data_IF_670363097513
#
_entry.id   IF_670363097513
#
_cell.length_a   1.000
_cell.length_b   1.000
_cell.length_c   1.000
_cell.angle_alpha   90.00
_cell.angle_beta   90.00
_cell.angle_gamma   90.00
#
_symmetry.space_group_name_H-M   'P 1'
#
loop_
_entity.id
_entity.type
_entity.pdbx_description
1 polymer ?
#
# COMPACT_ATOMS: atom_id res chain seq x y z
N UNK A 1 -45.93 15.22 4.79
CA UNK A 1 -45.97 13.70 3.84
C UNK A 1 -44.70 13.69 3.46
N UNK A 2 -44.80 14.75 2.11
CA UNK A 2 -43.35 14.40 1.22
C UNK A 2 -41.60 14.48 2.13
N UNK A 3 -41.83 15.42 3.05
CA UNK A 3 -40.39 15.17 3.46
C UNK A 3 -39.59 13.92 4.12
N UNK A 4 -40.57 13.02 4.51
CA UNK A 4 -40.45 11.57 5.44
C UNK A 4 -39.69 10.75 4.30
N UNK A 5 -40.81 10.86 2.88
CA UNK A 5 -40.37 10.14 1.74
C UNK A 5 -38.91 10.25 1.21
N UNK A 6 -38.80 11.72 1.49
CA UNK A 6 -37.55 12.18 0.42
C UNK A 6 -36.15 11.93 1.02
N UNK A 7 -36.35 11.84 2.43
CA UNK A 7 -35.34 11.53 3.70
C UNK A 7 -35.32 9.81 3.92
N UNK A 8 -36.20 9.07 3.29
CA UNK A 8 -35.99 7.69 3.51
C UNK A 8 -35.41 7.36 2.42
N UNK A 9 -35.49 8.08 0.87
CA UNK A 9 -35.12 7.98 0.07
C UNK A 9 -33.66 8.22 -0.31
N UNK A 10 -33.39 9.38 0.46
CA UNK A 10 -32.13 9.76 0.58
C UNK A 10 -31.17 9.34 1.69
N UNK A 11 -31.25 8.28 2.37
CA UNK A 11 -30.65 7.36 3.52
C UNK A 11 -30.31 6.43 3.14
N UNK A 12 -31.81 5.78 1.87
CA UNK A 12 -31.03 4.42 1.21
C UNK A 12 -30.13 4.94 0.06
N UNK A 13 -30.30 6.14 -0.78
CA UNK A 13 -29.48 5.68 -1.59
C UNK A 13 -28.06 6.21 -1.04
N UNK A 14 -28.10 6.91 -0.31
CA UNK A 14 -26.74 7.66 0.36
C UNK A 14 -26.11 6.31 1.16
N UNK A 15 -26.32 5.21 1.70
CA UNK A 15 -26.37 4.14 2.24
C UNK A 15 -25.76 3.55 1.14
N UNK A 16 -26.39 3.29 0.08
CA UNK A 16 -25.71 2.24 -1.09
C UNK A 16 -24.39 3.01 -1.81
N UNK A 17 -24.21 4.24 -1.68
CA UNK A 17 -23.03 5.32 -2.10
C UNK A 17 -21.90 4.89 -0.87
N UNK A 18 -22.05 4.73 0.40
CA UNK A 18 -21.05 4.32 1.38
C UNK A 18 -20.58 3.38 1.66
N UNK A 19 -21.61 2.30 1.10
CA UNK A 19 -21.13 1.26 0.95
C UNK A 19 -20.43 0.48 -0.04
N UNK A 20 -20.44 1.32 -0.86
CA UNK A 20 -19.66 1.17 -2.32
C UNK A 20 -18.24 1.82 -2.45
N UNK A 21 -18.27 2.96 -1.56
CA UNK A 21 -16.79 3.81 -1.37
C UNK A 21 -16.18 2.91 -0.41
N UNK A 22 -16.52 1.93 0.95
CA UNK A 22 -16.12 1.37 1.81
C UNK A 22 -15.84 0.25 1.42
N UNK A 23 -16.43 -0.66 -0.01
CA UNK A 23 -15.97 -1.79 -0.20
C UNK A 23 -14.43 -1.62 -1.57
N UNK A 24 -14.39 -0.31 -2.17
CA UNK A 24 -13.55 0.51 -3.11
C UNK A 24 -12.01 0.49 -1.97
N UNK A 25 -12.40 1.15 -0.97
CA UNK A 25 -10.93 1.14 0.12
C UNK A 25 -10.60 -0.13 0.50
N UNK A 26 -11.60 -0.79 1.00
CA UNK A 26 -11.30 -2.20 0.99
C UNK A 26 -10.41 -2.98 0.37
N UNK A 27 -10.97 -2.99 -1.31
CA UNK A 27 -9.86 -3.57 -1.97
C UNK A 27 -9.08 -2.80 -2.24
N UNK A 28 -8.89 -1.65 -2.20
CA UNK A 28 -7.20 -0.84 -2.32
C UNK A 28 -6.65 -1.24 -0.86
N UNK A 29 -7.13 -1.38 0.23
CA UNK A 29 -6.37 -1.68 1.13
C UNK A 29 -5.55 -3.20 0.90
N UNK A 30 -6.43 -3.99 0.58
CA UNK A 30 -5.91 -5.49 0.49
C UNK A 30 -5.30 -5.50 -0.38
N UNK A 31 -5.24 -5.00 -1.52
CA UNK A 31 -4.23 -4.83 -2.79
C UNK A 31 -2.99 -4.14 -2.41
N UNK A 32 -3.26 -3.40 -1.86
CA UNK A 32 -2.24 -2.64 -1.27
C UNK A 32 -0.82 -3.35 -0.10
N UNK A 33 -1.96 -3.78 1.02
CA UNK A 33 -1.03 -4.92 1.85
C UNK A 33 -0.10 -6.00 0.82
N UNK A 34 -1.03 -6.99 0.25
CA UNK A 34 -0.41 -7.60 -0.83
C UNK A 34 0.78 -7.05 -1.53
N UNK A 35 0.75 -6.10 -2.08
CA UNK A 35 1.71 -5.28 -3.30
C UNK A 35 2.98 -5.16 -2.14
N UNK A 36 2.69 -4.49 -1.02
CA UNK A 36 4.08 -4.13 0.20
C UNK A 36 4.53 -5.52 0.36
N UNK A 37 3.80 -6.85 0.54
CA UNK A 37 4.98 -7.92 0.80
C UNK A 37 5.49 -8.20 -0.22
N UNK A 38 4.73 -8.07 -1.45
CA UNK A 38 5.59 -9.17 -2.43
C UNK A 38 7.01 -7.89 -2.96
N UNK A 39 6.88 -6.39 -2.77
CA UNK A 39 8.35 -5.16 -2.56
C UNK A 39 8.71 -5.73 -1.53
N UNK A 40 8.30 -6.21 -0.53
CA UNK A 40 9.74 -6.76 0.00
C UNK A 40 10.44 -8.35 -0.11
N UNK A 41 9.53 -9.09 -0.81
CA UNK A 41 10.42 -10.35 -1.20
C UNK A 41 11.13 -10.04 -2.24
N UNK A 42 10.86 -8.92 -3.43
CA UNK A 42 11.62 -8.37 -4.73
C UNK A 42 12.75 -7.91 -3.67
N UNK A 43 13.14 -7.14 -2.83
CA UNK A 43 13.96 -6.84 -1.88
C UNK A 43 15.14 -7.95 -1.72
N UNK A 44 14.00 -8.49 -0.97
CA UNK A 44 14.98 -9.86 -0.65
C UNK A 44 15.92 -10.52 -1.19
N UNK A 45 14.90 -11.56 -1.98
CA UNK A 45 15.53 -12.05 -3.29
C UNK A 45 16.80 -11.42 -3.92
N UNK A 46 16.54 -10.30 -3.83
CA UNK A 46 17.88 -9.29 -5.08
C UNK A 46 19.25 -9.23 -4.31
N UNK A 47 18.59 -8.73 -2.79
CA UNK A 47 20.07 -8.70 -1.91
C UNK A 47 20.74 -10.41 -1.65
N UNK A 48 19.54 -11.44 -2.11
CA UNK A 48 20.45 -12.78 -1.91
C UNK A 48 21.05 -12.82 -3.15
N UNK A 49 21.06 -12.47 -4.03
CA UNK A 49 21.66 -13.00 -5.51
C UNK A 49 23.32 -11.83 -5.62
N UNK A 50 23.09 -10.83 -4.74
CA UNK A 50 24.01 -9.74 -4.44
C UNK A 50 25.12 -9.81 -3.96
N UNK A 51 25.22 -11.13 -2.97
CA UNK A 51 26.53 -10.77 -2.05
C UNK A 51 26.10 -10.05 -1.12
N UNK A 52 25.73 -10.81 0.35
CA UNK A 52 25.45 -10.05 1.64
C UNK A 52 26.12 -8.95 1.42
N UNK A 53 26.00 -7.97 1.57
CA UNK A 53 26.99 -6.55 2.01
C UNK A 53 25.94 -5.78 2.39
N UNK A 54 25.94 -5.34 3.63
CA UNK A 54 25.21 -4.42 4.50
C UNK A 54 25.19 -3.10 3.74
N UNK A 55 26.22 -2.63 3.23
CA UNK A 55 26.63 -1.49 2.89
C UNK A 55 25.35 -1.20 1.35
N UNK A 56 25.93 -2.32 1.04
CA UNK A 56 25.06 -2.88 -0.86
C UNK A 56 23.54 -2.54 -0.31
N UNK A 57 23.02 -3.15 0.58
CA UNK A 57 21.44 -3.38 0.81
C UNK A 57 21.00 -1.63 1.38
N UNK A 58 21.73 -0.86 2.10
CA UNK A 58 21.65 0.55 2.77
C UNK A 58 21.60 1.24 1.13
N UNK A 59 22.58 1.27 0.12
CA UNK A 59 22.40 2.26 -1.12
C UNK A 59 21.36 2.19 -1.81
N UNK A 60 20.99 0.52 -2.11
CA UNK A 60 19.78 0.27 -2.70
C UNK A 60 18.30 0.84 -2.21
N UNK A 61 18.34 0.87 -1.05
CA UNK A 61 16.82 1.28 -0.39
C UNK A 61 16.96 3.04 -0.70
N UNK A 62 18.10 3.83 -0.62
CA UNK A 62 17.63 4.86 -0.95
C UNK A 62 17.76 5.48 -2.20
N UNK A 63 18.86 4.40 -3.04
CA UNK A 63 17.96 4.80 -4.73
C UNK A 63 16.71 4.22 -5.13
N UNK A 64 16.05 3.77 -4.53
CA UNK A 64 14.95 2.85 -4.89
C UNK A 64 13.50 3.96 -4.17
N UNK A 65 13.98 4.27 -3.18
CA UNK A 65 13.56 5.39 -2.34
C UNK A 65 13.44 6.60 -3.20
N UNK A 66 14.27 7.20 -3.31
CA UNK A 66 14.15 8.37 -4.94
C UNK A 66 13.41 7.67 -5.80
N UNK A 67 13.84 6.81 -6.39
CA UNK A 67 12.96 7.10 -7.47
C UNK A 67 11.35 6.70 -7.79
N UNK A 68 11.09 5.91 -6.61
CA UNK A 68 9.82 5.32 -6.25
C UNK A 68 9.29 6.76 -5.81
N UNK A 69 9.62 7.11 -4.66
CA UNK A 69 9.08 8.86 -4.35
C UNK A 69 8.41 9.51 -5.58
N UNK A 70 9.47 9.70 -6.64
CA UNK A 70 9.45 10.40 -7.54
C UNK A 70 8.35 9.52 -8.76
N UNK A 71 8.46 8.54 -8.88
CA UNK A 71 7.43 8.24 -10.16
C UNK A 71 6.37 7.57 -8.93
N UNK A 72 6.17 7.50 -7.86
CA UNK A 72 4.40 7.31 -7.42
C UNK A 72 4.04 7.95 -5.96
N UNK A 73 4.63 8.64 -5.83
CA UNK A 73 4.44 9.69 -4.26
C UNK A 73 4.59 9.44 -3.08
N UNK A 74 4.04 9.65 -2.54
CA UNK A 74 4.33 9.33 -1.15
C UNK A 74 4.03 8.00 -0.86
N UNK A 75 5.04 7.50 0.45
CA UNK A 75 4.95 5.96 0.59
C UNK A 75 6.09 5.12 0.63
N UNK A 76 7.21 5.94 -0.31
CA UNK A 76 7.86 4.81 -0.54
C UNK A 76 9.39 5.74 -0.21
N UNK A 77 9.54 6.23 1.02
CA UNK A 77 10.42 6.38 1.94
C UNK A 77 11.21 5.30 2.35
N UNK A 78 13.18 5.56 2.83
CA UNK A 78 13.47 4.42 3.05
C UNK A 78 13.06 3.80 4.10
N UNK A 79 12.52 4.17 4.97
CA UNK A 79 12.26 3.37 6.18
C UNK A 79 10.59 2.55 5.76
N UNK A 80 9.81 3.35 4.92
CA UNK A 80 8.91 2.36 4.09
C UNK A 80 9.44 0.69 3.56
N UNK A 81 10.08 1.16 3.06
CA UNK A 81 10.91 0.09 2.08
C UNK A 81 12.02 -0.74 2.92
N UNK A 82 12.48 -0.89 4.03
CA UNK A 82 12.58 -1.22 4.89
C UNK A 82 11.99 -1.78 5.84
N UNK A 83 10.47 -1.05 6.13
CA UNK A 83 9.70 -2.18 6.54
C UNK A 83 8.82 -2.66 5.37
N UNK A 84 8.89 -2.72 4.28
CA UNK A 84 8.26 -3.64 3.86
C UNK A 84 9.06 -4.93 3.45
N UNK A 85 10.17 -5.04 3.24
CA UNK A 85 11.28 -5.89 3.72
C UNK A 85 11.42 -6.76 5.00
N UNK A 86 11.31 -6.18 5.92
CA UNK A 86 10.89 -6.83 7.24
C UNK A 86 9.24 -7.62 7.34
N UNK A 87 8.72 -7.22 6.54
CA UNK A 87 7.18 -7.54 6.41
C UNK A 87 7.21 -8.81 5.78
N UNK A 88 8.10 -8.92 4.73
CA UNK A 88 7.77 -10.16 4.49
C UNK A 88 9.32 -11.21 4.70
N UNK A 89 9.75 -10.70 5.26
CA UNK A 89 10.42 -11.42 6.00
C UNK A 89 10.30 -12.35 7.65
N UNK A 90 9.21 -11.56 8.38
CA UNK A 90 8.13 -12.13 9.79
C UNK A 90 7.32 -12.69 9.18
N UNK A 91 6.62 -12.94 7.98
CA UNK A 91 5.50 -13.79 7.58
C UNK A 91 5.13 -14.10 6.21
#
# INVERSE_FOLDING_TARGET
MNEFAVNNLYSKISGLLNSARQTVVRAVNQTMVHTYYEIGRVIVEDNQQGKERAEYGKQILEDLSLRLTQSFGKGFSVVNLRQMRAFYMTY
#
